data_IF_715907617351
#
_entry.id   IF_715907617351
#
_cell.length_a   1.000
_cell.length_b   1.000
_cell.length_c   1.000
_cell.angle_alpha   90.00
_cell.angle_beta   90.00
_cell.angle_gamma   90.00
#
_symmetry.space_group_name_H-M   'P 1'
#
loop_
_entity.id
_entity.type
_entity.pdbx_description
1 polymer ?
#
# COMPACT_ATOMS: atom_id res chain seq x y z
N UNK A 1 -0.47 -20.41 24.23
CA UNK A 1 -0.62 -19.24 24.58
C UNK A 1 -1.18 -18.67 23.35
N UNK A 2 -2.59 -17.88 23.65
CA UNK A 2 -3.26 -17.62 22.45
C UNK A 2 -3.06 -16.20 22.00
N UNK A 3 -2.39 -16.12 20.57
CA UNK A 3 -2.02 -15.11 20.33
C UNK A 3 -3.22 -14.47 19.13
N UNK A 4 -3.56 -13.39 20.38
CA UNK A 4 -4.50 -12.01 19.99
C UNK A 4 -4.03 -11.44 18.53
N UNK A 5 -4.45 -12.09 17.24
CA UNK A 5 -3.40 -11.03 16.34
C UNK A 5 -4.38 -9.83 16.99
N UNK A 6 -3.06 -8.84 16.31
CA UNK A 6 -2.95 -7.08 17.05
C UNK A 6 -4.48 -6.45 16.08
N UNK A 7 -5.02 -5.80 16.54
CA UNK A 7 -6.11 -4.79 16.23
C UNK A 7 -5.80 -4.31 14.60
N UNK A 8 -6.80 -4.56 13.66
CA UNK A 8 -6.38 -4.19 12.28
C UNK A 8 -5.63 -2.70 12.36
N UNK A 9 -5.31 -1.94 11.37
CA UNK A 9 -4.92 -0.64 11.32
C UNK A 9 -6.09 0.23 11.40
N UNK A 10 -6.19 1.29 11.55
CA UNK A 10 -6.89 2.19 11.53
C UNK A 10 -6.98 2.96 9.99
N UNK A 11 -8.15 3.03 9.93
CA UNK A 11 -8.50 3.49 8.06
C UNK A 11 -7.33 3.51 7.31
N UNK A 12 -6.87 2.06 7.40
CA UNK A 12 -5.26 1.50 6.20
C UNK A 12 -6.37 1.73 4.77
N UNK A 13 -5.36 2.69 4.26
CA UNK A 13 -5.97 2.90 2.67
C UNK A 13 -4.35 1.55 1.99
N UNK A 14 -4.73 1.07 1.16
CA UNK A 14 -3.80 0.47 0.03
C UNK A 14 -4.17 1.68 -1.27
N UNK A 15 -2.56 2.08 -1.48
CA UNK A 15 -2.86 2.90 -2.56
C UNK A 15 -2.12 2.29 -4.22
N UNK A 16 -2.38 1.76 -4.59
CA UNK A 16 -1.52 0.88 -6.37
C UNK A 16 -2.13 2.51 -7.75
N UNK A 17 -0.36 2.16 -7.80
CA UNK A 17 -0.53 2.82 -9.49
C UNK A 17 0.00 1.79 -10.63
N UNK A 18 -0.84 1.68 -11.21
CA UNK A 18 -0.99 1.13 -12.62
C UNK A 18 -0.89 1.99 -13.93
N UNK A 19 0.05 1.41 -15.14
CA UNK A 19 -0.18 2.07 -16.34
C UNK A 19 -0.13 0.96 -17.66
N UNK A 20 -1.13 0.26 -18.57
CA UNK A 20 -1.24 -0.33 -19.27
C UNK A 20 -0.92 -1.73 -18.47
N UNK A 21 -1.24 -2.42 -17.53
CA UNK A 21 -0.93 -3.37 -16.77
C UNK A 21 -1.68 -4.43 -16.23
N UNK A 22 -2.97 -4.45 -17.06
CA UNK A 22 -4.55 -4.59 -16.85
C UNK A 22 -4.14 -6.51 -15.88
N UNK A 23 -3.21 -7.03 -16.85
CA UNK A 23 -3.12 -8.34 -16.07
C UNK A 23 -2.54 -8.91 -14.81
N UNK A 24 -1.25 -8.04 -14.21
CA UNK A 24 -0.52 -7.47 -13.25
C UNK A 24 -1.70 -7.20 -12.43
N UNK A 25 -2.24 -5.82 -12.51
CA UNK A 25 -2.95 -5.46 -11.27
C UNK A 25 -4.56 -6.95 -11.43
N UNK A 26 -4.83 -7.92 -12.16
CA UNK A 26 -5.07 -8.55 -12.08
C UNK A 26 -4.42 -9.60 -10.90
N UNK A 27 -3.91 -10.22 -10.45
CA UNK A 27 -2.91 -10.89 -10.02
C UNK A 27 -2.43 -10.11 -8.65
N UNK A 28 -2.60 -8.93 -8.59
CA UNK A 28 -2.62 -8.07 -7.16
C UNK A 28 -3.85 -8.28 -6.50
N UNK A 29 -4.99 -8.05 -7.16
CA UNK A 29 -6.58 -7.72 -7.19
C UNK A 29 -6.22 -9.70 -6.24
N UNK A 30 -6.31 -10.45 -6.58
CA UNK A 30 -6.31 -12.20 -6.44
C UNK A 30 -5.66 -12.14 -5.25
N UNK A 31 -4.57 -11.54 -5.08
CA UNK A 31 -3.92 -11.81 -3.85
C UNK A 31 -4.04 -10.94 -2.46
N UNK A 32 -5.39 -9.61 -3.02
CA UNK A 32 -5.52 -9.19 -1.97
C UNK A 32 -7.02 -10.00 -1.49
N UNK A 33 -7.54 -10.29 -2.14
CA UNK A 33 -8.70 -11.41 -1.83
C UNK A 33 -8.06 -12.57 -0.36
N UNK A 34 -7.32 -12.57 -0.80
CA UNK A 34 -6.42 -13.28 0.56
C UNK A 34 -5.78 -13.04 1.65
N UNK A 35 -5.98 -11.82 1.79
CA UNK A 35 -5.68 -10.91 3.00
C UNK A 35 -6.53 -11.06 4.23
N UNK A 36 -5.76 -11.82 5.29
CA UNK A 36 -6.21 -12.41 6.42
C UNK A 36 -7.31 -10.77 7.07
N UNK A 37 -6.81 -9.59 7.47
CA UNK A 37 -7.34 -8.54 7.71
C UNK A 37 -7.66 -7.76 6.41
N UNK A 38 -8.75 -6.59 6.09
CA UNK A 38 -9.46 -5.96 5.94
C UNK A 38 -8.90 -4.91 5.69
N UNK A 39 -8.16 -4.10 4.23
CA UNK A 39 -8.29 -2.94 4.17
C UNK A 39 -9.23 -1.38 4.62
N UNK A 40 -9.16 -0.64 4.86
CA UNK A 40 -10.38 0.40 4.54
C UNK A 40 -10.67 0.51 3.52
N UNK A 41 -9.96 0.88 2.83
CA UNK A 41 -10.02 1.19 1.58
C UNK A 41 -8.88 0.48 0.38
N UNK A 42 -9.19 0.64 -1.07
CA UNK A 42 -8.45 0.50 -2.00
C UNK A 42 -8.29 1.52 -2.72
N UNK A 43 -7.27 2.56 -3.28
CA UNK A 43 -6.93 3.39 -4.55
C UNK A 43 -6.86 2.61 -5.30
N UNK A 44 -6.58 2.79 -6.71
CA UNK A 44 -6.56 2.53 -7.71
C UNK A 44 -6.30 3.22 -8.92
N UNK A 45 -5.04 4.46 -9.06
CA UNK A 45 -4.49 5.15 -9.78
C UNK A 45 -4.27 4.64 -11.08
N UNK A 46 -4.92 4.74 -11.91
CA UNK A 46 -4.91 4.57 -13.37
C UNK A 46 -4.34 5.95 -14.18
N UNK A 47 -2.69 5.79 -14.55
CA UNK A 47 -2.08 6.81 -15.19
C UNK A 47 -2.20 6.26 -16.80
N UNK A 48 -3.52 5.21 -17.56
CA UNK A 48 -4.01 5.01 -18.21
C UNK A 48 -5.34 5.77 -18.84
N UNK A 49 -5.28 5.99 -17.78
CA UNK A 49 -7.61 6.23 -17.76
C UNK A 49 -8.20 5.75 -18.31
N UNK A 50 -8.07 4.04 -18.63
CA UNK A 50 -8.70 3.17 -19.24
C UNK A 50 -9.93 2.52 -18.93
N UNK A 51 -11.19 2.31 -20.06
CA UNK A 51 -12.33 2.18 -19.35
C UNK A 51 -11.93 0.33 -18.59
N UNK A 52 -11.03 -0.43 -19.47
CA UNK A 52 -11.01 -1.51 -18.88
C UNK A 52 -10.36 -2.09 -17.63
N UNK A 53 -9.76 -0.88 -16.71
CA UNK A 53 -9.31 -0.94 -15.96
C UNK A 53 -10.24 -0.32 -14.58
N UNK A 54 -11.44 0.89 -15.26
CA UNK A 54 -12.76 1.26 -14.35
C UNK A 54 -13.04 0.15 -14.17
N UNK A 55 -13.63 -1.11 -15.56
CA UNK A 55 -14.21 -2.07 -15.28
C UNK A 55 -13.75 -3.48 -14.22
N UNK A 56 -12.45 -3.79 -14.37
CA UNK A 56 -11.47 -4.57 -13.51
C UNK A 56 -12.14 -3.89 -11.77
N UNK A 57 -11.79 -2.63 -11.82
CA UNK A 57 -12.02 -1.87 -10.56
C UNK A 57 -13.61 -1.67 -9.98
N UNK A 58 -14.72 -2.01 -10.47
CA UNK A 58 -15.60 -2.09 -10.34
C UNK A 58 -15.90 -3.59 -9.85
N UNK A 59 -15.58 -4.07 -10.98
CA UNK A 59 -15.78 -5.96 -10.63
C UNK A 59 -15.20 -5.95 -8.86
N UNK A 60 -14.02 -5.69 -8.86
CA UNK A 60 -13.07 -5.96 -7.85
C UNK A 60 -13.86 -5.47 -6.34
N UNK A 61 -14.70 -4.44 -6.27
CA UNK A 61 -15.55 -3.77 -5.50
C UNK A 61 -16.43 -4.37 -5.29
N UNK A 62 -17.15 -4.88 -6.21
CA UNK A 62 -18.13 -5.52 -5.35
C UNK A 62 -17.70 -7.53 -5.69
N UNK A 63 -16.60 -8.15 -6.05
CA UNK A 63 -16.22 -9.08 -4.89
C UNK A 63 -15.95 -8.94 -3.72
N UNK A 64 -15.20 -7.98 -3.52
CA UNK A 64 -14.97 -7.36 -2.07
C UNK A 64 -15.90 -7.09 -0.94
N UNK A 65 -17.09 -6.89 -1.47
CA UNK A 65 -18.56 -6.31 -0.76
C UNK A 65 -18.86 -8.11 -0.35
N UNK A 66 -18.98 -8.43 -1.51
CA UNK A 66 -19.27 -10.05 -1.50
C UNK A 66 -18.31 -10.78 -0.77
N UNK A 67 -17.36 -10.77 0.02
CA UNK A 67 -15.77 -11.61 0.73
C UNK A 67 -16.20 -10.80 1.95
N UNK A 68 -16.17 -9.37 1.76
CA UNK A 68 -15.88 -8.61 3.27
C UNK A 68 -17.01 -7.77 3.56
N UNK A 69 -18.07 -7.95 3.14
CA UNK A 69 -19.44 -6.72 3.25
C UNK A 69 -18.86 -5.22 3.02
N UNK A 70 -20.11 -4.95 3.13
CA UNK A 70 -20.14 -3.50 2.87
C UNK A 70 -19.49 -2.27 4.15
N UNK A 71 -18.48 -1.92 4.28
CA UNK A 71 -18.06 -1.29 5.52
C UNK A 71 -18.91 0.28 5.58
N UNK A 72 -20.05 -0.55 6.44
CA UNK A 72 -21.05 0.79 6.73
C UNK A 72 -20.83 1.77 8.41
N UNK A 73 -19.78 1.09 8.94
CA UNK A 73 -19.87 1.09 10.03
C UNK A 73 -18.38 2.79 9.69
N UNK A 74 -17.62 2.08 9.20
CA UNK A 74 -16.53 3.50 8.80
C UNK A 74 -16.60 3.94 7.12
N UNK A 75 -17.36 4.89 7.18
CA UNK A 75 -17.90 5.66 5.47
C UNK A 75 -16.55 6.44 5.79
N UNK A 76 -16.30 7.07 3.93
CA UNK A 76 -15.68 7.76 4.03
C UNK A 76 -15.62 9.39 4.49
N UNK A 77 -14.78 10.69 4.26
CA UNK A 77 -15.33 11.80 4.17
C UNK A 77 -16.31 12.15 3.84
N UNK A 78 -17.13 11.58 2.79
CA UNK A 78 -17.91 11.89 1.93
C UNK A 78 -19.28 10.91 2.02
N UNK A 79 -19.09 9.79 3.05
CA UNK A 79 -19.93 9.27 3.06
C UNK A 79 -20.55 7.81 1.87
N UNK A 80 -19.15 7.82 1.44
CA UNK A 80 -18.88 6.52 0.53
C UNK A 80 -18.71 5.14 1.30
N UNK A 81 -19.06 4.00 1.24
CA UNK A 81 -19.09 3.17 1.14
C UNK A 81 -18.31 2.02 0.36
N UNK A 82 -17.84 1.94 -0.67
CA UNK A 82 -16.94 1.33 -1.82
C UNK A 82 -15.57 1.21 -1.27
N UNK A 83 -15.54 -0.09 -1.26
CA UNK A 83 -13.73 -0.65 -0.92
C UNK A 83 -12.53 0.29 -1.90
N UNK A 84 -13.53 -0.58 -3.13
CA UNK A 84 -12.36 0.25 -4.55
C UNK A 84 -13.13 1.57 -4.72
N UNK A 85 -11.77 2.62 -4.67
CA UNK A 85 -12.34 3.48 -5.54
C UNK A 85 -11.13 3.84 -6.31
N UNK A 86 -11.66 4.08 -7.95
CA UNK A 86 -11.25 4.26 -8.99
C UNK A 86 -10.62 5.69 -9.60
N UNK A 87 -9.47 5.86 -9.22
CA UNK A 87 -8.46 7.25 -9.18
C UNK A 87 -8.17 7.44 -10.84
N UNK A 88 -8.58 7.50 -11.78
CA UNK A 88 -8.23 7.88 -13.24
C UNK A 88 -7.09 9.30 -13.37
N UNK A 89 -6.51 9.03 -14.11
CA UNK A 89 -5.40 10.39 -14.20
C UNK A 89 -5.41 10.84 -15.87
N UNK A 90 -6.01 12.38 -15.85
CA UNK A 90 -5.88 12.85 -16.91
C UNK A 90 -4.84 12.79 -18.09
N UNK A 91 -3.31 12.49 -17.43
CA UNK A 91 -2.57 12.44 -17.80
C UNK A 91 -1.53 11.76 -17.39
N UNK A 92 -0.30 10.98 -17.84
CA UNK A 92 0.14 9.74 -17.13
C UNK A 92 1.61 10.56 -16.60
N UNK A 93 1.76 10.81 -15.09
CA UNK A 93 2.14 11.29 -14.09
C UNK A 93 3.37 10.30 -13.68
N UNK A 94 3.65 9.18 -14.47
CA UNK A 94 4.45 8.40 -14.56
C UNK A 94 3.99 7.65 -12.39
N UNK A 95 5.52 7.05 -11.85
CA UNK A 95 4.89 6.21 -10.39
C UNK A 95 4.78 7.43 -9.67
N UNK A 96 5.51 8.65 -9.67
CA UNK A 96 5.81 9.71 -8.76
C UNK A 96 4.24 10.76 -8.72
N UNK A 97 3.57 10.76 -9.40
CA UNK A 97 2.31 11.61 -9.84
C UNK A 97 1.27 10.50 -9.35
N UNK A 98 1.31 9.40 -10.12
CA UNK A 98 0.23 8.23 -9.54
C UNK A 98 0.73 8.47 -7.78
N UNK A 99 1.65 8.10 -6.67
CA UNK A 99 1.31 8.05 -5.42
C UNK A 99 1.19 9.12 -5.03
N UNK A 100 1.58 10.31 -5.52
CA UNK A 100 1.32 11.78 -4.85
C UNK A 100 -0.45 11.82 -4.99
N UNK A 101 -0.74 11.62 -6.55
CA UNK A 101 -2.57 11.56 -6.69
C UNK A 101 -3.40 10.83 -5.86
N UNK A 102 -2.46 9.37 -5.45
CA UNK A 102 -3.20 7.72 -5.29
C UNK A 102 -2.98 8.62 -3.60
N UNK A 103 -1.84 8.85 -2.96
CA UNK A 103 -2.30 9.39 -1.66
C UNK A 103 -3.05 10.18 -1.21
N UNK A 104 -3.16 11.74 -1.76
CA UNK A 104 -4.25 12.68 -1.99
C UNK A 104 -5.64 12.01 -1.70
N UNK A 105 -5.70 11.24 -2.83
CA UNK A 105 -7.28 10.77 -2.81
C UNK A 105 -7.57 9.89 -1.48
N UNK A 106 -6.46 9.15 -1.14
CA UNK A 106 -6.88 7.98 0.14
C UNK A 106 -6.83 9.41 1.39
N UNK A 107 -5.78 10.17 1.49
CA UNK A 107 -6.04 11.16 2.35
C UNK A 107 -7.45 12.50 2.22
N UNK A 108 -7.82 12.60 1.56
CA UNK A 108 -8.94 13.25 1.44
C UNK A 108 -10.09 12.38 1.65
N UNK A 109 -9.84 11.32 1.49
CA UNK A 109 -11.38 10.33 2.22
C UNK A 109 -11.00 9.91 3.58
N UNK A 110 -9.84 10.23 4.02
CA UNK A 110 -9.97 9.92 5.72
C UNK A 110 -8.54 9.39 6.11
N UNK A 111 -8.42 8.90 5.38
CA UNK A 111 -7.12 7.52 5.70
C UNK A 111 -6.34 7.87 6.92
N UNK A 112 -6.09 7.09 7.59
CA UNK A 112 -5.08 7.30 8.67
C UNK A 112 -3.83 6.64 8.55
N UNK A 113 -3.49 5.27 7.55
CA UNK A 113 -2.41 5.32 7.24
C UNK A 113 -2.52 4.92 5.55
N UNK A 114 -1.81 4.76 5.20
CA UNK A 114 -1.45 4.53 3.79
C UNK A 114 -0.52 3.29 3.29
N UNK A 115 -0.52 2.50 2.37
CA UNK A 115 0.06 1.30 1.82
C UNK A 115 0.29 1.21 0.53
N UNK A 116 1.66 2.02 0.13
CA UNK A 116 2.01 2.13 -1.20
C UNK A 116 2.54 1.29 -2.04
N UNK A 117 2.24 0.90 -2.93
CA UNK A 117 2.93 -0.14 -3.80
C UNK A 117 2.65 -0.20 -5.48
N UNK A 118 3.05 -0.81 -6.26
CA UNK A 118 3.12 -1.02 -7.79
C UNK A 118 1.92 -2.07 -7.79
N UNK A 119 1.47 -1.78 -8.95
CA UNK A 119 0.53 -3.32 -9.64
C UNK A 119 1.34 -4.74 -9.87
N UNK A 120 2.52 -4.74 -9.67
CA UNK A 120 3.27 -5.76 -10.36
C UNK A 120 3.86 -6.41 -9.05
N UNK A 121 3.31 -6.10 -7.82
CA UNK A 121 3.47 -6.92 -6.48
C UNK A 121 2.30 -7.88 -6.13
N UNK A 122 2.69 -8.90 -4.87
CA UNK A 122 1.74 -9.59 -4.58
C UNK A 122 1.82 -9.18 -2.88
N UNK A 123 0.71 -9.27 -2.24
CA UNK A 123 0.67 -8.89 -1.17
C UNK A 123 0.54 -10.61 -0.54
N UNK A 124 0.87 -10.67 0.88
CA UNK A 124 0.31 -11.67 1.76
C UNK A 124 -0.26 -11.97 2.80
N UNK A 125 -1.11 -12.72 2.55
CA UNK A 125 -2.35 -13.20 3.51
C UNK A 125 -2.19 -12.33 4.94
N UNK A 126 -1.05 -12.25 5.76
CA UNK A 126 -0.94 -12.08 6.77
C UNK A 126 -0.15 -10.31 6.94
N UNK A 127 -0.48 -9.96 5.91
CA UNK A 127 0.34 -8.59 5.63
C UNK A 127 0.18 -7.31 6.73
N UNK A 128 -0.88 -7.11 6.25
CA UNK A 128 -1.72 -6.22 7.90
C UNK A 128 -1.36 -6.23 8.59
N UNK A 129 -1.98 -7.44 9.36
CA UNK A 129 -1.01 -8.14 10.58
C UNK A 129 0.27 -8.09 11.53
N UNK A 130 1.43 -8.34 10.01
CA UNK A 130 2.60 -8.05 10.44
C UNK A 130 3.08 -6.41 10.50
N UNK A 131 2.56 -5.77 9.73
CA UNK A 131 2.47 -4.37 9.60
C UNK A 131 2.32 -3.67 10.77
N UNK A 132 1.02 -4.01 11.04
CA UNK A 132 0.27 -3.33 12.71
C UNK A 132 1.13 -3.78 14.00
N UNK A 133 1.62 -4.53 13.75
CA UNK A 133 2.51 -4.76 15.00
C UNK A 133 4.05 -3.49 15.67
N UNK A 134 4.01 -2.94 14.33
CA UNK A 134 4.73 -1.61 14.76
C UNK A 134 4.28 0.09 14.56
N UNK A 135 3.00 0.08 14.35
CA UNK A 135 1.43 1.58 13.76
C UNK A 135 2.01 1.97 15.39
N UNK A 136 2.21 1.44 16.64
CA UNK A 136 2.14 2.08 17.87
C UNK A 136 3.99 3.15 18.15
N UNK A 137 4.73 2.36 17.13
CA UNK A 137 6.25 3.25 17.36
C UNK A 137 6.60 3.71 16.59
N UNK A 138 6.29 3.42 14.99
CA UNK A 138 6.52 4.13 13.96
C UNK A 138 5.45 4.82 12.80
N UNK A 139 6.28 5.83 12.52
CA UNK A 139 5.06 6.25 11.68
C UNK A 139 5.31 6.12 10.15
N UNK A 140 6.66 5.54 10.05
CA UNK A 140 6.68 4.93 8.47
C UNK A 140 7.45 3.68 8.30
N UNK A 141 6.78 2.39 7.67
CA UNK A 141 7.17 1.25 8.29
C UNK A 141 7.31 0.69 6.54
N UNK A 142 8.32 -0.31 6.52
CA UNK A 142 8.55 -1.08 5.07
C UNK A 142 8.44 -2.55 5.46
N UNK A 143 7.55 -3.24 4.39
CA UNK A 143 7.70 -4.66 4.72
C UNK A 143 8.73 -5.50 3.92
N UNK A 144 8.96 -6.79 4.40
CA UNK A 144 10.22 -7.05 3.45
C UNK A 144 9.43 -8.01 2.46
N UNK A 145 10.40 -7.19 1.82
CA UNK A 145 10.25 -7.59 -0.17
C UNK A 145 10.53 -8.97 -0.40
N UNK A 146 10.59 -9.81 -0.98
CA UNK A 146 10.45 -11.39 -1.47
C UNK A 146 10.70 -11.13 -2.98
N UNK A 147 11.67 -11.49 -3.75
CA UNK A 147 11.41 -12.34 -5.15
C UNK A 147 10.55 -13.08 -5.43
N UNK A 148 10.10 -13.39 -6.65
CA UNK A 148 8.75 -14.39 -6.45
C UNK A 148 9.50 -15.74 -6.46
N UNK A 149 10.72 -16.05 -6.38
CA UNK A 149 11.12 -17.40 -6.38
C UNK A 149 11.63 -17.34 -4.70
N UNK A 150 10.92 -16.42 -4.05
CA UNK A 150 11.30 -16.28 -2.52
C UNK A 150 12.61 -15.59 -2.17
N UNK A 151 13.32 -15.87 -3.20
CA UNK A 151 14.86 -15.23 -2.20
C UNK A 151 14.73 -13.60 -2.08
N UNK A 152 15.79 -13.19 -2.30
CA UNK A 152 16.11 -11.91 -1.09
C UNK A 152 15.93 -10.90 -2.45
N UNK A 153 14.83 -9.85 -2.38
CA UNK A 153 14.63 -8.92 -3.05
C UNK A 153 15.84 -7.84 -3.41
N UNK A 154 16.04 -7.49 -4.56
CA UNK A 154 17.58 -6.96 -5.01
C UNK A 154 17.60 -5.76 -4.57
N UNK A 155 16.35 -4.56 -4.97
CA UNK A 155 16.30 -3.12 -4.77
C UNK A 155 16.17 -2.86 -3.61
N UNK A 156 16.68 -3.64 -2.14
CA UNK A 156 16.75 -2.63 -0.82
C UNK A 156 18.21 -2.05 -0.68
N UNK A 157 17.96 -0.73 0.01
CA UNK A 157 18.99 0.42 -0.12
C UNK A 157 19.06 0.53 1.30
N UNK A 158 20.19 1.13 1.78
CA UNK A 158 20.01 2.32 3.03
C UNK A 158 20.98 3.62 2.72
N UNK A 159 20.31 4.75 2.48
CA UNK A 159 21.38 5.54 2.36
C UNK A 159 22.74 5.96 3.41
N UNK A 160 23.68 6.10 2.37
CA UNK A 160 24.65 6.72 3.28
C UNK A 160 24.94 7.95 3.48
N UNK A 161 24.13 8.68 4.23
CA UNK A 161 24.04 10.20 4.15
C UNK A 161 25.69 11.24 3.90
N UNK A 162 26.07 10.47 4.53
CA UNK A 162 27.89 11.71 4.58
C UNK A 162 27.93 11.32 2.99
N UNK A 163 27.58 10.60 1.72
CA UNK A 163 28.07 10.62 0.52
C UNK A 163 26.90 10.25 -0.18
N UNK A 164 25.52 10.39 0.27
CA UNK A 164 24.32 10.85 -0.22
C UNK A 164 24.26 9.57 -1.30
N UNK A 165 24.98 8.03 -1.42
CA UNK A 165 24.60 6.62 -1.83
C UNK A 165 24.19 5.86 -1.58
N UNK A 166 23.42 5.31 -2.11
CA UNK A 166 22.31 3.95 -1.82
C UNK A 166 23.74 2.95 -1.49
N UNK A 167 23.36 2.34 -0.28
CA UNK A 167 24.08 1.00 0.12
C UNK A 167 23.16 -0.38 0.29
N UNK A 168 23.52 -1.21 -0.66
CA UNK A 168 23.25 -2.49 -0.76
C UNK A 168 22.64 -2.89 0.31
N UNK A 169 21.47 -3.14 1.30
CA UNK A 169 21.21 -4.40 2.35
C UNK A 169 21.74 -5.95 1.71
N UNK A 170 22.27 -6.32 1.69
CA UNK A 170 22.66 -7.48 1.23
C UNK A 170 21.64 -8.97 2.14
N UNK A 171 21.50 -8.65 3.07
CA UNK A 171 20.89 -9.53 4.40
C UNK A 171 19.81 -8.73 4.88
N UNK A 172 18.79 -9.51 5.26
CA UNK A 172 17.69 -9.36 6.28
C UNK A 172 18.52 -9.29 7.91
N UNK A 173 19.22 -8.86 8.19
CA UNK A 173 19.58 -8.70 9.79
C UNK A 173 18.87 -7.72 10.35
N UNK A 174 17.77 -8.19 10.47
CA UNK A 174 16.77 -7.54 11.22
C UNK A 174 16.87 -7.50 12.63
N UNK A 175 18.12 -7.76 13.23
CA UNK A 175 17.84 -7.73 14.81
C UNK A 175 17.59 -8.91 15.51
N UNK A 176 17.56 -8.77 17.12
CA UNK A 176 16.61 -9.61 17.92
C UNK A 176 15.18 -9.70 18.46
N UNK A 177 14.66 -7.93 17.85
CA UNK A 177 13.11 -7.91 17.53
C UNK A 177 12.62 -8.01 16.53
N UNK A 178 13.66 -8.70 15.42
CA UNK A 178 12.74 -8.74 13.90
C UNK A 178 12.27 -7.19 12.91
N UNK A 179 13.43 -6.42 13.20
CA UNK A 179 13.11 -5.15 12.79
C UNK A 179 14.54 -4.33 12.32
N UNK A 180 14.87 -3.78 11.38
CA UNK A 180 15.92 -2.80 11.41
C UNK A 180 15.55 -1.13 11.04
N UNK A 181 16.25 -0.43 11.89
CA UNK A 181 15.74 0.88 11.34
C UNK A 181 16.35 0.96 10.02
N UNK A 182 16.34 1.71 9.22
CA UNK A 182 16.02 2.47 7.41
C UNK A 182 15.98 3.56 7.76
N UNK A 183 16.36 4.44 6.57
CA UNK A 183 16.25 5.71 6.46
C UNK A 183 16.02 6.07 4.95
N UNK A 184 15.47 4.91 4.42
CA UNK A 184 14.84 5.14 3.08
C UNK A 184 13.61 4.07 2.89
N UNK A 185 12.83 4.98 2.36
CA UNK A 185 11.24 3.69 2.28
C UNK A 185 11.03 4.14 0.68
N UNK A 186 10.60 2.70 0.43
CA UNK A 186 10.38 2.21 -1.30
C UNK A 186 9.28 2.47 -1.03
N UNK A 187 8.23 2.88 -2.47
CA UNK A 187 7.04 2.85 -2.91
C UNK A 187 6.92 1.52 -3.01
N UNK A 188 7.41 0.05 -3.14
CA UNK A 188 7.03 -1.12 -3.51
C UNK A 188 6.57 -1.82 -1.94
N UNK A 189 5.36 -0.95 -1.22
CA UNK A 189 4.86 -1.76 0.08
C UNK A 189 5.09 -1.07 0.94
N UNK A 190 5.90 0.34 0.89
CA UNK A 190 5.96 0.93 2.14
C UNK A 190 4.56 1.69 2.80
N UNK A 191 5.00 1.70 4.21
CA UNK A 191 3.86 2.00 4.40
C UNK A 191 3.87 3.15 5.13
N UNK A 192 3.29 4.48 5.25
CA UNK A 192 3.58 5.72 6.48
C UNK A 192 1.90 6.25 6.58
N UNK A 193 2.18 6.63 7.74
CA UNK A 193 0.83 7.31 8.75
C UNK A 193 0.57 8.71 8.00
N UNK A 194 -0.80 8.91 8.70
CA UNK A 194 -1.36 10.39 8.49
C UNK A 194 -0.44 11.57 8.47
N UNK A 195 0.44 10.93 9.61
CA UNK A 195 1.05 12.33 10.74
C UNK A 195 2.28 12.78 9.80
N UNK A 196 2.82 11.93 9.09
CA UNK A 196 3.82 12.20 7.90
C UNK A 196 3.25 12.75 7.06
N UNK A 197 2.14 12.78 6.53
CA UNK A 197 1.92 13.87 5.34
C UNK A 197 1.36 14.81 5.74
N UNK A 198 0.74 15.32 6.86
CA UNK A 198 0.98 16.36 7.81
C UNK A 198 1.76 16.88 8.18
N UNK A 199 2.91 16.47 8.43
CA UNK A 199 4.35 17.24 8.35
C UNK A 199 5.06 17.46 7.22
N UNK A 200 4.99 16.65 6.52
CA UNK A 200 6.27 16.98 5.42
C UNK A 200 5.60 17.31 3.97
N UNK A 201 4.00 16.80 3.50
CA UNK A 201 3.84 17.30 2.73
C UNK A 201 2.70 15.70 2.26
N UNK A 202 2.58 15.86 0.51
CA UNK A 202 2.14 14.42 -0.38
C UNK A 202 3.30 14.52 -0.81
N UNK A 203 3.83 13.02 -1.10
CA UNK A 203 4.90 12.57 -2.07
C UNK A 203 5.04 13.47 -3.15
N UNK A 204 6.24 13.99 -3.75
CA UNK A 204 6.65 14.68 -4.92
C UNK A 204 5.66 13.98 -6.14
N UNK A 205 5.62 14.99 -6.89
CA UNK A 205 5.65 14.60 -8.33
C UNK A 205 6.36 15.02 -9.40
#
# INVERSE_FOLDING_TARGET
>A
MSSTLPAPIDKLAIVVVTYKRQELLANLFDSMTELTATPWRIVIVDNENSRETEAMCTAFNERLANLWGIDTEQPDAKGGTDRVIYAPQLENGGGAGGFSAGTKCAYDLGAQWFWVMDDDVLVIPEGIERLAKWTDRYDVIQGSRLDFDGGAFFWQYQLILSLGIPNPVAKWDLGPEGYRAMNQLCFEGGMFSRRVVDKIGLPDA
#
